data_IF_666488517400
#
_entry.id   IF_666488517400
#
_cell.length_a   1.000
_cell.length_b   1.000
_cell.length_c   1.000
_cell.angle_alpha   90.00
_cell.angle_beta   90.00
_cell.angle_gamma   90.00
#
_symmetry.space_group_name_H-M   'P 1'
#
loop_
_entity.id
_entity.type
_entity.pdbx_description
1 polymer ?
#
# COMPACT_ATOMS: atom_id res chain seq x y z
N UNK A 1 29.28 17.28 -2.95
CA UNK A 1 28.96 16.26 -2.28
C UNK A 1 28.89 14.99 -2.85
N UNK A 2 30.03 13.69 -2.16
CA UNK A 2 29.94 12.45 -2.40
C UNK A 2 28.48 11.86 -2.19
N UNK A 3 27.76 11.30 -3.22
CA UNK A 3 27.05 10.23 -3.32
C UNK A 3 26.93 9.13 -1.30
N UNK A 4 27.88 8.71 -1.10
CA UNK A 4 28.15 7.88 0.18
C UNK A 4 27.46 9.53 1.31
N UNK A 5 27.62 10.52 1.22
CA UNK A 5 26.77 11.61 2.16
C UNK A 5 25.47 11.32 2.68
N UNK A 6 24.49 11.08 1.40
CA UNK A 6 23.57 10.86 1.87
C UNK A 6 22.39 9.62 1.65
N UNK A 7 23.47 8.61 1.91
CA UNK A 7 23.27 6.96 2.45
C UNK A 7 23.39 6.97 4.14
N UNK A 8 24.29 8.01 4.19
CA UNK A 8 24.37 7.78 6.08
C UNK A 8 23.50 8.99 6.38
N UNK A 9 23.58 9.94 6.08
CA UNK A 9 22.52 11.08 6.69
C UNK A 9 21.50 11.10 7.31
N UNK A 10 20.91 10.76 8.26
CA UNK A 10 19.82 10.55 9.02
C UNK A 10 18.68 11.25 8.52
N UNK A 11 17.42 10.48 8.25
CA UNK A 11 16.48 11.20 7.64
C UNK A 11 15.57 11.72 9.02
N UNK A 12 14.66 12.80 9.36
CA UNK A 12 13.59 12.56 9.97
C UNK A 12 12.53 12.17 9.39
N UNK A 13 11.76 12.13 10.25
CA UNK A 13 9.94 11.29 10.09
C UNK A 13 9.24 11.78 8.59
N UNK A 14 9.33 12.88 8.55
CA UNK A 14 8.60 13.46 7.92
C UNK A 14 9.09 13.08 5.77
N UNK A 15 10.56 12.55 5.94
CA UNK A 15 11.48 12.27 4.65
C UNK A 15 11.66 10.91 4.83
N UNK A 16 11.50 10.24 6.26
CA UNK A 16 10.68 8.50 5.83
C UNK A 16 9.72 8.42 5.25
N UNK A 17 8.38 9.15 5.73
CA UNK A 17 7.16 8.80 5.02
C UNK A 17 7.02 9.21 3.87
N UNK A 18 7.84 10.37 3.04
CA UNK A 18 7.51 10.97 1.99
C UNK A 18 8.71 9.92 0.64
N UNK A 19 9.92 9.46 1.48
CA UNK A 19 10.50 7.82 0.69
C UNK A 19 9.59 6.89 0.68
N UNK A 20 8.89 6.21 1.82
CA UNK A 20 7.92 5.26 1.57
C UNK A 20 6.68 5.67 0.45
N UNK A 21 5.93 6.30 0.95
CA UNK A 21 4.92 6.82 0.08
C UNK A 21 5.81 6.99 -1.49
N UNK A 22 6.72 7.49 -1.95
CA UNK A 22 6.69 7.84 -3.40
C UNK A 22 7.28 5.92 -3.35
N UNK A 23 8.22 5.42 -2.95
CA UNK A 23 8.23 4.20 -3.18
C UNK A 23 7.27 3.08 -3.58
N UNK A 24 6.28 3.58 -2.50
CA UNK A 24 5.01 2.08 -2.45
C UNK A 24 4.37 3.04 -4.15
N UNK A 25 4.22 4.07 -4.48
CA UNK A 25 3.73 4.52 -5.11
C UNK A 25 3.65 4.40 -6.51
N UNK A 26 5.46 4.84 -6.84
CA UNK A 26 6.17 4.14 -8.34
C UNK A 26 5.96 2.74 -8.22
N UNK A 27 5.58 1.68 -6.87
CA UNK A 27 5.42 0.46 -6.93
C UNK A 27 4.14 -0.01 -7.64
N UNK A 28 3.29 0.40 -7.27
CA UNK A 28 1.48 0.71 -7.81
C UNK A 28 1.07 1.57 -8.88
N UNK A 29 2.26 2.88 -9.58
CA UNK A 29 1.31 3.58 -10.52
C UNK A 29 1.29 2.45 -11.74
N UNK A 30 2.53 1.54 -11.91
CA UNK A 30 2.28 0.44 -13.40
C UNK A 30 0.94 -0.46 -13.16
N UNK A 31 0.22 -0.89 -11.95
CA UNK A 31 -0.60 -1.40 -12.00
C UNK A 31 -1.98 -0.56 -11.75
N UNK A 32 -2.15 0.65 -11.87
CA UNK A 32 -2.74 1.54 -11.95
C UNK A 32 -2.95 1.63 -12.95
N UNK A 33 -2.08 2.08 -14.04
CA UNK A 33 -1.97 2.43 -15.64
C UNK A 33 -2.63 1.44 -16.30
N UNK A 34 -2.16 0.06 -15.89
CA UNK A 34 -2.63 -1.30 -16.39
C UNK A 34 -3.99 -1.64 -16.51
N UNK A 35 -4.68 -1.34 -15.38
CA UNK A 35 -6.08 -1.25 -15.21
C UNK A 35 -6.82 -2.36 -15.69
N UNK A 36 -6.21 -3.58 -15.52
CA UNK A 36 -6.27 -4.84 -16.24
C UNK A 36 -6.99 -5.72 -15.20
N UNK A 37 -8.22 -6.34 -15.32
CA UNK A 37 -9.22 -6.90 -13.61
C UNK A 37 -8.50 -8.02 -14.56
N UNK A 38 -8.50 -8.91 -13.06
CA UNK A 38 -8.37 -10.60 -13.26
C UNK A 38 -9.71 -11.24 -13.43
N UNK A 39 -10.01 -12.44 -13.66
CA UNK A 39 -11.16 -13.06 -14.25
C UNK A 39 -12.18 -12.99 -13.14
N UNK A 40 -11.80 -13.16 -12.28
CA UNK A 40 -12.25 -12.91 -10.59
C UNK A 40 -13.47 -11.68 -10.22
N UNK A 41 -12.33 -10.87 -10.81
CA UNK A 41 -12.75 -9.20 -10.73
C UNK A 41 -13.54 -8.80 -11.53
N UNK A 42 -13.93 -9.08 -12.98
CA UNK A 42 -14.68 -9.02 -14.06
C UNK A 42 -15.65 -9.80 -13.24
N UNK A 43 -15.81 -10.93 -12.67
CA UNK A 43 -17.00 -11.63 -12.45
C UNK A 43 -17.88 -10.81 -11.49
N UNK A 44 -17.10 -10.69 -10.21
CA UNK A 44 -17.80 -9.35 -8.87
C UNK A 44 -18.09 -8.24 -9.51
N UNK A 45 -17.44 -7.47 -10.34
CA UNK A 45 -18.02 -6.29 -11.35
C UNK A 45 -19.29 -6.57 -11.34
N UNK A 46 -19.50 -7.45 -12.55
CA UNK A 46 -21.00 -7.59 -13.15
C UNK A 46 -21.61 -8.04 -12.20
N UNK A 47 -21.66 -9.48 -11.10
CA UNK A 47 -22.67 -9.63 -10.24
C UNK A 47 -23.04 -8.52 -9.06
N UNK A 48 -22.05 -7.65 -8.48
CA UNK A 48 -21.83 -7.13 -7.20
C UNK A 48 -21.73 -7.48 -6.00
N UNK A 49 -20.92 -9.28 -6.65
CA UNK A 49 -21.17 -10.00 -5.96
C UNK A 49 -20.10 -10.37 -4.22
N UNK A 50 -20.49 -9.41 -3.14
CA UNK A 50 -19.90 -9.76 -2.06
C UNK A 50 -19.92 -10.86 -1.06
N UNK A 51 -18.84 -11.60 -1.61
CA UNK A 51 -18.51 -13.24 -0.18
C UNK A 51 -17.42 -13.01 0.00
N UNK A 52 -16.91 -12.47 0.24
CA UNK A 52 -15.58 -12.68 0.97
C UNK A 52 -15.72 -12.91 2.28
N UNK A 53 -16.58 -12.86 3.34
CA UNK A 53 -16.28 -13.50 4.41
C UNK A 53 -16.78 -15.08 4.65
N UNK A 54 -17.56 -15.25 3.33
CA UNK A 54 -17.60 -17.19 3.16
C UNK A 54 -16.17 -17.73 2.96
N UNK A 55 -15.64 -17.00 2.75
CA UNK A 55 -13.55 -17.68 1.28
C UNK A 55 -12.71 -16.89 3.20
N UNK A 56 -13.31 -16.73 4.08
CA UNK A 56 -12.45 -16.34 5.24
C UNK A 56 -11.64 -15.28 6.08
N UNK A 57 -12.15 -14.16 4.98
CA UNK A 57 -11.52 -12.62 4.41
C UNK A 57 -12.99 -11.93 4.83
N UNK A 58 -13.06 -11.62 6.17
CA UNK A 58 -14.08 -11.15 6.67
C UNK A 58 -13.92 -9.57 6.28
N UNK A 59 -12.74 -8.89 7.02
CA UNK A 59 -12.21 -8.05 6.49
C UNK A 59 -12.47 -7.31 5.74
N UNK A 60 -12.49 -8.16 3.89
CA UNK A 60 -12.46 -7.72 3.59
C UNK A 60 -13.83 -7.34 3.07
N UNK A 61 -14.62 -7.92 3.26
CA UNK A 61 -16.75 -7.25 3.25
C UNK A 61 -16.76 -6.05 4.01
N UNK A 62 -16.11 -6.25 5.35
CA UNK A 62 -15.73 -4.94 6.21
C UNK A 62 -15.40 -3.59 5.56
N UNK A 63 -14.24 -3.85 4.83
CA UNK A 63 -13.80 -2.88 3.99
C UNK A 63 -14.63 -2.29 3.00
N UNK A 64 -15.18 -3.14 2.51
CA UNK A 64 -16.21 -2.86 0.81
C UNK A 64 -17.49 -2.03 1.50
N UNK A 65 -18.22 -2.55 2.73
CA UNK A 65 -18.83 -1.84 3.32
C UNK A 65 -18.75 -0.78 3.31
N UNK A 66 -17.50 -0.25 4.02
CA UNK A 66 -17.17 0.86 4.98
C UNK A 66 -17.18 2.00 3.63
N UNK A 67 -16.38 1.54 2.29
CA UNK A 67 -16.10 2.16 1.32
C UNK A 67 -17.41 2.66 0.74
N UNK A 68 -17.98 1.34 0.31
CA UNK A 68 -19.52 1.65 -0.34
C UNK A 68 -20.85 1.98 0.00
N UNK A 69 -20.87 1.83 1.64
CA UNK A 69 -21.95 2.12 2.20
C UNK A 69 -23.02 1.23 1.41
N UNK A 70 -22.76 -0.01 1.21
CA UNK A 70 -24.01 -0.81 1.19
C UNK A 70 -23.14 -2.47 1.39
N UNK A 71 -24.21 -3.72 1.49
CA UNK A 71 -23.67 -4.59 1.29
C UNK A 71 -23.09 -5.55 -0.25
N UNK A 72 -23.17 -4.67 -0.95
CA UNK A 72 -22.85 -5.28 -2.39
C UNK A 72 -21.36 -5.09 -2.56
N UNK A 73 -20.61 -5.46 -3.53
CA UNK A 73 -19.29 -5.13 -3.86
C UNK A 73 -18.73 -4.81 -5.32
N UNK A 74 -19.52 -3.30 -5.53
CA UNK A 74 -19.07 -3.31 -6.71
C UNK A 74 -17.40 -2.46 -6.69
N UNK A 75 -17.00 -2.43 -8.23
CA UNK A 75 -16.03 -2.01 -8.65
C UNK A 75 -15.61 -0.80 -8.24
N UNK A 76 -14.42 -0.76 -7.39
CA UNK A 76 -13.75 0.54 -6.70
C UNK A 76 -12.31 0.30 -6.70
N UNK A 77 -11.98 -0.35 -7.56
CA UNK A 77 -10.50 -0.12 -8.16
C UNK A 77 -10.04 1.32 -9.05
N UNK A 78 -9.05 2.38 -8.38
CA UNK A 78 -7.85 1.59 -7.53
C UNK A 78 -7.98 2.21 -6.34
N UNK A 79 -9.57 2.33 -5.34
CA UNK A 79 -9.20 2.94 -4.14
C UNK A 79 -8.73 2.18 -2.84
N UNK A 80 -9.23 1.43 -2.72
CA UNK A 80 -8.72 0.14 -1.84
C UNK A 80 -7.00 0.55 -1.91
N UNK A 81 -6.70 0.20 -3.04
CA UNK A 81 -5.09 0.40 -3.35
C UNK A 81 -4.32 1.91 -3.27
N UNK A 82 -5.02 2.82 -2.93
CA UNK A 82 -4.40 3.78 -2.70
C UNK A 82 -4.38 3.73 -1.27
N UNK A 83 -5.05 3.37 -0.35
CA UNK A 83 -5.82 3.62 1.09
C UNK A 83 -4.69 2.67 1.52
N UNK A 84 -4.52 1.13 0.87
CA UNK A 84 -3.24 0.10 1.46
C UNK A 84 -1.97 1.03 0.96
N UNK A 85 -2.02 1.25 0.19
CA UNK A 85 -0.35 2.33 -0.19
C UNK A 85 -0.12 3.16 1.04
N UNK A 86 -1.05 4.20 1.18
CA UNK A 86 -0.86 4.92 2.77
C UNK A 86 -0.54 4.42 3.59
N UNK A 87 -1.71 3.15 4.08
CA UNK A 87 -1.37 2.61 4.89
C UNK A 87 -0.15 1.63 5.31
N UNK A 88 0.46 0.86 4.11
CA UNK A 88 1.82 1.13 3.89
C UNK A 88 2.63 1.21 4.26
N UNK A 89 2.69 2.83 3.41
CA UNK A 89 3.69 3.71 4.20
C UNK A 89 4.28 4.08 5.33
N UNK A 90 2.72 4.25 6.11
CA UNK A 90 3.25 4.46 7.53
C UNK A 90 3.65 3.47 8.56
N UNK A 91 3.21 2.12 8.05
CA UNK A 91 3.84 0.86 8.65
C UNK A 91 4.91 0.51 8.64
N UNK A 92 5.64 1.07 7.23
CA UNK A 92 7.00 0.69 6.60
C UNK A 92 7.75 2.30 7.37
N UNK A 93 7.10 3.47 7.62
CA UNK A 93 7.86 4.29 8.16
C UNK A 93 8.06 3.78 9.97
N UNK A 94 6.90 3.55 10.69
CA UNK A 94 7.02 2.98 12.09
C UNK A 94 8.31 1.91 12.23
N UNK A 95 7.75 0.83 11.23
CA UNK A 95 9.25 -0.21 11.40
C UNK A 95 10.38 -0.13 11.05
N UNK A 96 10.61 0.86 10.18
CA UNK A 96 12.00 1.90 10.07
C UNK A 96 12.51 2.38 11.21
N UNK A 97 11.50 3.25 12.06
CA UNK A 97 12.17 3.79 13.65
C UNK A 97 12.19 2.44 14.59
N UNK A 98 11.56 1.96 14.71
CA UNK A 98 11.30 0.59 15.64
C UNK A 98 12.79 -0.50 14.86
N UNK A 99 13.34 -0.29 14.59
CA UNK A 99 14.41 -0.85 14.48
C UNK A 99 15.76 -0.18 14.10
N UNK A 100 15.71 0.79 13.72
CA UNK A 100 16.65 2.01 13.30
C UNK A 100 16.66 3.30 14.02
N UNK A 101 17.25 3.90 15.26
CA UNK A 101 17.30 4.89 15.87
C UNK A 101 17.58 6.11 15.30
N UNK A 102 18.63 6.39 14.73
CA UNK A 102 18.70 7.19 13.54
C UNK A 102 18.61 6.33 11.80
N UNK A 103 17.66 6.69 12.04
CA UNK A 103 17.29 5.85 10.46
C UNK A 103 18.30 6.77 8.78
N UNK A 104 18.68 5.95 8.32
CA UNK A 104 19.40 6.63 6.82
C UNK A 104 18.53 6.53 5.96
N UNK A 105 18.90 6.52 4.51
CA UNK A 105 18.12 6.14 3.49
C UNK A 105 18.81 4.49 3.13
N UNK A 106 19.74 4.15 3.74
CA UNK A 106 19.90 2.44 3.53
C UNK A 106 19.00 1.98 4.59
N UNK A 107 18.22 2.38 5.65
CA UNK A 107 17.94 1.75 6.67
C UNK A 107 16.38 1.93 5.82
N UNK A 108 15.94 2.31 4.99
CA UNK A 108 14.73 2.69 4.87
C UNK A 108 14.97 1.49 3.36
N UNK A 109 15.61 1.40 2.79
CA UNK A 109 15.94 0.62 1.70
C UNK A 109 15.83 -1.15 2.41
N UNK A 110 16.66 -1.24 3.40
CA UNK A 110 16.47 -2.63 4.32
C UNK A 110 15.09 -2.96 4.45
N UNK A 111 14.34 -2.15 4.56
CA UNK A 111 12.77 -2.33 5.14
C UNK A 111 11.63 -2.12 3.85
N UNK A 112 11.91 -1.55 2.65
CA UNK A 112 11.05 -2.18 1.57
C UNK A 112 11.20 -3.48 0.91
N UNK A 113 9.74 -4.00 0.70
CA UNK A 113 9.32 -5.56 0.52
C UNK A 113 10.16 -5.24 -0.91
N UNK A 114 11.04 -5.39 -1.17
CA UNK A 114 11.65 -5.38 -2.85
C UNK A 114 11.78 -7.09 -2.72
N UNK A 115 11.35 -8.32 -2.00
CA UNK A 115 11.47 -9.36 -2.02
C UNK A 115 10.34 -10.57 -2.49
#
# INVERSE_FOLDING_TARGET
MKISDFLVRELGRRQVVLFFLLATSLYVLPLILADFPYIDDNWRALAAGNAWAGQGRLFADWLYQALTFTGAAPDIFPLPLIIATGAMSLALTRLTFHYFPEPTLASCLVALPLW
#
